data_IF_517661410224
#
_entry.id   IF_517661410224
#
_cell.length_a   1.000
_cell.length_b   1.000
_cell.length_c   1.000
_cell.angle_alpha   90.00
_cell.angle_beta   90.00
_cell.angle_gamma   90.00
#
_symmetry.space_group_name_H-M   'P 1'
#
loop_
_entity.id
_entity.type
_entity.pdbx_description
1 polymer ?
#
# COMPACT_ATOMS: atom_id res chain seq x y z
N UNK A 1 7.64 12.46 -0.83
CA UNK A 1 8.88 11.13 -0.72
C UNK A 1 8.45 9.73 -1.59
N UNK A 2 9.60 8.78 -0.82
CA UNK A 2 8.55 7.49 -1.37
C UNK A 2 9.31 6.92 -0.17
N UNK A 3 8.10 6.13 0.62
CA UNK A 3 8.70 5.32 1.78
C UNK A 3 8.26 3.91 1.08
N UNK A 4 8.98 3.15 1.88
CA UNK A 4 8.65 1.30 1.51
C UNK A 4 8.46 0.57 3.20
N UNK A 5 7.52 -0.78 3.13
CA UNK A 5 7.40 -0.88 3.93
C UNK A 5 6.97 -2.78 3.47
N UNK A 6 7.29 -3.56 4.38
CA UNK A 6 6.84 -4.98 4.22
C UNK A 6 5.50 -5.24 5.07
N UNK A 7 5.02 -6.08 4.90
CA UNK A 7 3.17 -6.42 5.56
C UNK A 7 2.94 -7.17 5.36
N UNK A 8 3.11 -8.73 6.09
CA UNK A 8 2.19 -9.77 5.79
C UNK A 8 2.80 -10.47 4.10
N UNK A 9 3.77 -10.50 3.68
CA UNK A 9 4.26 -11.09 2.72
C UNK A 9 4.03 -10.23 1.22
N UNK A 10 3.22 -8.88 1.46
CA UNK A 10 3.56 -7.98 0.70
C UNK A 10 4.55 -6.24 1.12
N UNK A 11 4.88 -5.94 -0.37
CA UNK A 11 5.81 -4.79 0.14
C UNK A 11 4.91 -3.58 -0.45
N UNK A 12 4.36 -2.43 0.38
CA UNK A 12 3.95 -1.13 0.31
C UNK A 12 4.59 -0.41 0.07
N UNK A 13 4.80 0.50 -0.95
CA UNK A 13 5.43 1.63 -1.32
C UNK A 13 4.23 2.59 -1.22
N UNK A 14 4.58 3.70 -0.54
CA UNK A 14 4.13 4.89 -0.12
C UNK A 14 4.64 5.92 -0.94
N UNK A 15 4.08 6.62 -1.63
CA UNK A 15 4.29 7.58 -2.82
C UNK A 15 3.54 8.86 -2.44
N UNK A 16 3.95 10.37 -1.74
CA UNK A 16 3.43 11.18 -1.68
C UNK A 16 3.42 12.04 -2.98
N UNK A 17 1.86 12.55 -2.80
CA UNK A 17 1.81 12.83 -4.20
C UNK A 17 1.65 14.97 -3.97
N UNK A 18 1.37 15.49 -4.52
CA UNK A 18 0.96 17.16 -4.82
C UNK A 18 -0.51 17.09 -4.36
N UNK A 19 -0.42 18.29 -3.07
CA UNK A 19 -1.72 18.47 -2.28
C UNK A 19 -2.10 17.51 -1.37
N UNK A 20 -1.37 17.24 -0.20
CA UNK A 20 -1.40 16.24 0.73
C UNK A 20 -2.31 14.64 0.45
N UNK A 21 -1.69 14.22 -1.13
CA UNK A 21 -2.18 13.14 -1.11
C UNK A 21 -1.14 11.79 -0.97
N UNK A 22 -1.38 10.91 -0.49
CA UNK A 22 -0.59 9.76 -0.77
C UNK A 22 -1.03 8.79 -1.44
N UNK A 23 -0.08 8.35 -2.22
CA UNK A 23 -0.35 6.74 -3.28
C UNK A 23 0.10 5.76 -2.00
N UNK A 24 -0.78 4.62 -2.21
CA UNK A 24 0.02 3.11 -1.79
C UNK A 24 0.10 2.31 -2.77
N UNK A 25 1.08 1.97 -3.25
CA UNK A 25 1.27 0.53 -4.12
C UNK A 25 1.40 -0.50 -3.47
N UNK A 26 0.68 -1.73 -3.43
CA UNK A 26 0.32 -2.89 -2.78
C UNK A 26 1.17 -3.80 -3.80
N UNK A 27 2.30 -4.77 -3.72
CA UNK A 27 2.66 -5.75 -4.38
C UNK A 27 2.83 -7.01 -3.89
N UNK A 28 2.68 -8.23 -4.33
CA UNK A 28 2.73 -9.14 -3.07
C UNK A 28 4.06 -9.59 -3.61
N UNK A 29 4.88 -10.32 -2.63
CA UNK A 29 5.83 -10.60 -2.81
C UNK A 29 6.08 -12.33 -3.31
N UNK A 30 5.22 -12.97 -3.24
CA UNK A 30 5.10 -14.25 -3.73
C UNK A 30 5.45 -14.37 -5.54
N UNK A 31 5.78 -12.92 -6.27
CA UNK A 31 5.65 -12.69 -7.47
C UNK A 31 4.37 -13.04 -8.33
N UNK A 32 3.25 -12.15 -7.40
CA UNK A 32 2.16 -11.86 -7.52
C UNK A 32 2.01 -10.54 -8.17
N UNK A 33 1.10 -9.86 -9.32
CA UNK A 33 0.47 -9.11 -9.92
C UNK A 33 0.31 -7.43 -8.55
N UNK A 34 1.09 -6.61 -9.03
CA UNK A 34 0.50 -5.03 -8.52
C UNK A 34 -0.81 -5.47 -7.95
N UNK A 35 -0.98 -5.31 -6.67
CA UNK A 35 -2.68 -5.82 -6.19
C UNK A 35 -3.51 -4.15 -6.38
N UNK A 36 -3.09 -3.24 -6.25
CA UNK A 36 -3.85 -2.22 -6.36
C UNK A 36 -2.87 -0.92 -5.96
N UNK A 37 -3.41 0.09 -6.80
CA UNK A 37 -2.56 1.66 -6.54
C UNK A 37 -4.20 2.39 -6.19
N UNK A 38 -3.72 2.77 -4.89
CA UNK A 38 -5.33 4.04 -3.92
C UNK A 38 -4.58 5.08 -3.55
N UNK A 39 -4.95 6.55 -3.84
CA UNK A 39 -4.94 7.68 -3.55
C UNK A 39 -5.72 8.08 -2.28
N UNK A 40 -4.95 8.22 -1.21
CA UNK A 40 -5.44 8.98 0.67
C UNK A 40 -5.08 10.07 0.66
N UNK A 41 -5.61 10.48 1.85
CA UNK A 41 -5.25 12.31 2.28
C UNK A 41 -4.35 12.09 3.07
N UNK A 42 -3.74 10.82 3.55
CA UNK A 42 -2.39 11.03 4.62
C UNK A 42 -2.04 9.60 4.47
N UNK A 43 -0.45 10.03 4.56
CA UNK A 43 0.48 8.18 4.75
C UNK A 43 -0.07 7.72 5.81
N UNK A 44 -0.60 7.87 7.03
CA UNK A 44 -0.89 6.94 7.77
C UNK A 44 -2.20 6.50 7.68
N UNK A 45 -2.98 7.03 7.00
CA UNK A 45 -4.37 6.58 6.70
C UNK A 45 -4.23 5.68 5.44
N UNK A 46 -3.06 6.14 4.41
CA UNK A 46 -3.00 5.00 3.40
C UNK A 46 -2.21 3.61 3.59
N UNK A 47 -1.42 3.48 4.39
CA UNK A 47 -0.60 2.23 4.88
C UNK A 47 -1.80 1.47 5.82
N UNK A 48 -2.57 2.70 6.83
CA UNK A 48 -3.35 1.57 7.55
C UNK A 48 -4.77 0.86 6.93
N UNK A 49 -5.01 1.23 5.54
CA UNK A 49 -6.16 1.29 4.76
C UNK A 49 -5.34 0.09 3.95
N UNK A 50 -4.19 0.14 3.38
CA UNK A 50 -3.58 -0.78 2.76
C UNK A 50 -3.29 -2.30 3.55
N UNK A 51 -2.94 -1.93 5.09
CA UNK A 51 -2.43 -3.10 5.50
C UNK A 51 -4.15 -3.90 5.93
N UNK A 52 -5.09 -3.35 5.94
CA UNK A 52 -6.58 -3.60 6.13
C UNK A 52 -7.11 -4.18 5.34
N UNK A 53 -6.60 -3.70 4.17
CA UNK A 53 -6.78 -4.78 2.49
C UNK A 53 -6.26 -6.08 2.34
N UNK A 54 -5.25 -5.79 2.98
CA UNK A 54 -4.36 -7.19 2.93
C UNK A 54 -5.03 -8.34 3.93
N UNK A 55 -5.46 -7.86 5.47
CA UNK A 55 -5.82 -8.31 6.18
C UNK A 55 -7.36 -8.88 5.81
N UNK A 56 -8.08 -8.27 4.65
CA UNK A 56 -9.31 -8.62 4.49
C UNK A 56 -9.09 -9.50 3.33
N UNK A 57 -8.19 -9.71 2.64
CA UNK A 57 -7.83 -10.65 1.66
C UNK A 57 -6.80 -11.25 1.72
N UNK A 58 -6.61 -12.41 2.89
CA UNK A 58 -5.17 -12.76 2.75
C UNK A 58 -4.44 -13.69 2.41
N UNK A 59 -5.56 -14.19 1.01
CA UNK A 59 -5.09 -15.02 0.32
C UNK A 59 -5.73 -14.82 -1.25
N UNK A 60 -4.68 -14.66 -2.38
CA UNK A 60 -5.08 -15.76 -3.37
C UNK A 60 -3.99 -16.88 -3.50
#
# INVERSE_FOLDING_TARGET
>A
MTDELHYRGHRLVVIEQQGDRSLVEITSLSGGQTIRTMTYQSRQEAIALAKQNIDKHPGG
#
